data_IF_912482102485
#
_entry.id   IF_912482102485
#
_cell.length_a   1.000
_cell.length_b   1.000
_cell.length_c   1.000
_cell.angle_alpha   90.00
_cell.angle_beta   90.00
_cell.angle_gamma   90.00
#
_symmetry.space_group_name_H-M   'P 1'
#
loop_
_entity.id
_entity.type
_entity.pdbx_description
1 polymer ?
#
# COMPACT_ATOMS: atom_id res chain seq x y z
N UNK A 1 48.61 19.85 -13.95
CA UNK A 1 47.76 19.68 -12.53
C UNK A 1 46.04 19.21 -12.55
N UNK A 2 45.40 19.81 -13.46
CA UNK A 2 43.87 19.44 -13.75
C UNK A 2 43.12 18.35 -13.32
N UNK A 3 43.90 16.83 -13.76
CA UNK A 3 43.25 15.75 -13.51
C UNK A 3 43.30 15.40 -12.55
N UNK A 4 43.96 15.52 -11.21
CA UNK A 4 43.72 15.12 -9.76
C UNK A 4 42.24 16.23 -9.17
N UNK A 5 42.26 17.01 -9.28
CA UNK A 5 40.85 18.16 -9.07
C UNK A 5 39.72 17.38 -9.62
N UNK A 6 39.62 16.66 -10.72
CA UNK A 6 38.65 16.48 -11.73
C UNK A 6 38.11 14.99 -11.03
N UNK A 7 39.02 14.01 -10.97
CA UNK A 7 39.05 12.83 -9.66
C UNK A 7 38.34 12.66 -8.53
N UNK A 8 38.96 14.12 -7.57
CA UNK A 8 37.94 14.84 -6.26
C UNK A 8 36.62 15.28 -6.68
N UNK A 9 36.52 15.95 -7.90
CA UNK A 9 34.93 16.03 -7.61
C UNK A 9 34.63 15.17 -8.25
N UNK A 10 34.58 14.36 -8.85
CA UNK A 10 33.73 13.11 -9.16
C UNK A 10 33.24 12.18 -8.54
N UNK A 11 34.42 11.86 -7.28
CA UNK A 11 34.15 11.13 -6.10
C UNK A 11 33.46 11.74 -5.15
N UNK A 12 33.64 13.36 -4.94
CA UNK A 12 32.60 13.58 -4.70
C UNK A 12 30.91 13.74 -4.24
N UNK A 13 30.85 13.60 -6.06
CA UNK A 13 29.67 13.89 -6.27
C UNK A 13 28.78 12.38 -6.47
N UNK A 14 29.91 11.06 -6.69
CA UNK A 14 29.20 9.58 -6.34
C UNK A 14 28.89 9.36 -5.02
N UNK A 15 30.07 9.87 -3.75
CA UNK A 15 29.55 9.68 -2.76
C UNK A 15 28.46 10.47 -1.89
N UNK A 16 27.84 11.43 -2.55
CA UNK A 16 27.10 12.18 -1.75
C UNK A 16 25.32 11.90 -2.57
N UNK A 17 25.23 10.91 -3.22
CA UNK A 17 24.18 10.45 -3.57
C UNK A 17 23.65 9.17 -2.46
N UNK A 18 24.35 9.06 -2.02
CA UNK A 18 24.13 7.66 -1.06
C UNK A 18 23.29 8.07 0.01
N UNK A 19 23.73 9.24 0.63
CA UNK A 19 23.17 10.44 1.67
C UNK A 19 21.68 10.88 1.10
N UNK A 20 21.40 10.77 -0.23
CA UNK A 20 20.02 11.42 -0.40
C UNK A 20 19.35 9.71 -0.98
N UNK A 21 19.74 8.69 -0.70
CA UNK A 21 18.75 7.51 -0.60
C UNK A 21 17.64 7.46 0.33
N UNK A 22 16.58 7.56 -0.16
CA UNK A 22 15.41 7.33 0.80
C UNK A 22 15.51 5.57 1.35
N UNK A 23 14.81 5.47 2.75
CA UNK A 23 15.13 4.48 3.03
C UNK A 23 14.10 2.73 2.21
N UNK A 24 14.80 2.02 2.29
CA UNK A 24 14.26 0.66 1.16
C UNK A 24 13.12 0.30 1.45
N UNK A 25 12.39 1.30 2.54
CA UNK A 25 10.91 1.06 2.82
C UNK A 25 9.91 2.81 3.60
N UNK A 26 9.42 3.24 2.63
CA UNK A 26 8.64 4.57 2.98
C UNK A 26 7.51 4.46 3.70
N UNK A 27 6.77 4.49 4.65
CA UNK A 27 5.11 4.96 4.82
C UNK A 27 5.16 6.45 4.21
N UNK A 28 4.17 6.19 3.68
CA UNK A 28 3.77 7.52 2.77
C UNK A 28 2.38 7.54 3.21
N UNK A 29 1.75 6.56 3.73
CA UNK A 29 0.21 6.60 4.08
C UNK A 29 -0.33 6.04 5.07
N UNK A 30 -1.60 5.86 5.35
CA UNK A 30 -2.32 4.91 6.89
C UNK A 30 -3.41 4.79 5.87
N UNK A 31 -4.54 3.86 6.20
CA UNK A 31 -5.53 3.87 5.49
C UNK A 31 -6.17 3.43 7.06
N UNK A 32 -7.59 3.71 7.03
CA UNK A 32 -8.62 3.08 8.61
C UNK A 32 -9.71 2.04 8.06
N UNK A 33 -9.34 0.82 8.59
CA UNK A 33 -10.13 -0.01 7.71
C UNK A 33 -11.45 0.09 7.71
N UNK A 34 -12.17 0.48 8.88
CA UNK A 34 -13.61 0.92 9.40
C UNK A 34 -14.06 1.74 8.24
N UNK A 35 -13.09 2.64 7.92
CA UNK A 35 -14.07 4.22 6.90
C UNK A 35 -13.92 3.07 5.25
N UNK A 36 -13.80 1.77 5.25
CA UNK A 36 -14.00 0.87 3.97
C UNK A 36 -15.74 0.02 4.45
N UNK A 37 -15.55 0.39 5.60
CA UNK A 37 -16.80 -0.53 5.71
C UNK A 37 -18.56 -0.37 4.89
N UNK A 38 -19.14 -1.30 4.29
CA UNK A 38 -20.67 -0.55 3.90
C UNK A 38 -21.80 0.13 4.67
N UNK A 39 -22.58 0.74 4.20
CA UNK A 39 -23.46 1.68 5.11
C UNK A 39 -24.24 0.16 5.90
N UNK A 40 -25.04 0.65 6.94
CA UNK A 40 -25.29 -0.50 7.95
C UNK A 40 -24.60 -0.99 8.40
N UNK A 41 -23.13 -1.81 8.53
CA UNK A 41 -22.49 -1.96 9.44
C UNK A 41 -22.08 -0.91 10.32
N UNK A 42 -21.35 -1.41 11.30
CA UNK A 42 -21.36 -0.65 13.03
C UNK A 42 -19.69 -0.22 12.67
N UNK A 43 -19.33 1.05 12.64
CA UNK A 43 -18.17 1.16 12.48
C UNK A 43 -16.95 0.83 14.06
N UNK A 44 -17.53 0.31 15.22
CA UNK A 44 -17.14 -0.01 16.47
C UNK A 44 -16.64 -1.31 16.31
N UNK A 45 -17.68 -2.05 15.41
CA UNK A 45 -17.39 -3.59 15.73
C UNK A 45 -16.06 -4.21 14.99
N UNK A 46 -15.34 -5.48 15.65
CA UNK A 46 -14.34 -5.17 15.55
C UNK A 46 -14.03 -5.46 13.84
N UNK A 47 -12.41 -5.46 13.39
CA UNK A 47 -12.47 -5.89 12.25
C UNK A 47 -10.95 -6.25 12.56
N UNK A 48 -10.52 -7.36 11.62
CA UNK A 48 -9.28 -8.04 11.76
C UNK A 48 -8.97 -7.64 10.17
N UNK A 49 -8.26 -7.20 9.53
CA UNK A 49 -7.56 -7.24 8.35
C UNK A 49 -5.94 -7.76 8.54
N UNK A 50 -5.90 -8.41 7.61
CA UNK A 50 -4.75 -9.52 7.88
C UNK A 50 -4.10 -9.79 6.59
N UNK A 51 -4.44 -9.95 5.68
CA UNK A 51 -3.85 -10.64 4.07
C UNK A 51 -4.54 -9.70 2.94
N UNK A 52 -3.35 -8.66 2.37
CA UNK A 52 -3.38 -7.98 1.45
C UNK A 52 -2.66 -8.02 -0.36
N UNK A 53 -3.84 -8.02 -1.08
CA UNK A 53 -2.37 -8.03 -2.05
C UNK A 53 -3.11 -6.72 -3.30
N UNK A 54 -2.23 -6.58 -4.15
CA UNK A 54 -2.39 -5.77 -5.49
C UNK A 54 -2.58 -5.93 -6.65
N UNK A 55 -3.31 -5.08 -7.46
CA UNK A 55 -3.52 -5.33 -8.45
C UNK A 55 -2.71 -5.38 -9.45
N UNK A 56 -2.66 -5.62 -10.60
CA UNK A 56 -1.33 -5.85 -11.64
C UNK A 56 -0.54 -4.45 -11.69
N UNK A 57 -1.66 -3.59 -12.36
CA UNK A 57 -1.36 -2.18 -12.32
C UNK A 57 -1.25 -1.44 -11.25
N UNK A 58 -0.85 -1.53 -9.70
CA UNK A 58 -0.64 -1.16 -8.60
C UNK A 58 -1.10 0.42 -8.35
N UNK A 59 -2.26 0.11 -8.89
CA UNK A 59 -3.71 0.70 -8.41
C UNK A 59 -4.45 0.79 -7.43
N UNK A 60 -4.38 -0.81 -6.94
CA UNK A 60 -5.82 -1.27 -5.99
C UNK A 60 -5.00 -1.94 -5.40
N UNK A 61 -5.99 -1.99 -3.62
CA UNK A 61 -5.20 -3.01 -2.95
C UNK A 61 -6.70 -3.78 -2.67
N UNK A 62 -6.34 -5.00 -2.62
CA UNK A 62 -7.55 -5.95 -1.66
C UNK A 62 -6.98 -6.59 -0.48
N UNK A 63 -7.65 -6.24 0.70
CA UNK A 63 -7.45 -7.03 1.94
C UNK A 63 -9.20 -7.61 2.17
N UNK A 64 -8.08 -8.94 3.63
CA UNK A 64 -9.29 -9.68 3.94
C UNK A 64 -9.31 -9.03 5.59
N UNK A 65 -10.74 -9.39 5.66
CA UNK A 65 -11.38 -8.64 7.02
C UNK A 65 -12.35 -9.94 7.77
N UNK A 66 -11.46 -10.76 8.54
CA UNK A 66 -11.77 -11.99 9.37
C UNK A 66 -13.62 -11.87 9.84
N UNK A 67 -13.38 -10.87 11.05
CA UNK A 67 -14.45 -10.46 11.93
C UNK A 67 -15.58 -10.08 10.91
N UNK A 68 -15.45 -9.24 10.11
CA UNK A 68 -16.35 -8.08 9.20
C UNK A 68 -16.61 -9.69 7.79
N UNK A 69 -15.93 -10.66 7.65
CA UNK A 69 -16.82 -11.75 6.39
C UNK A 69 -16.92 -11.12 5.11
N UNK A 70 -15.57 -10.89 4.67
CA UNK A 70 -15.18 -10.03 3.70
C UNK A 70 -13.79 -9.55 3.47
N UNK A 71 -13.81 -9.05 1.90
CA UNK A 71 -12.99 -8.27 1.38
C UNK A 71 -12.94 -6.85 0.90
N UNK A 72 -11.86 -5.96 1.56
CA UNK A 72 -12.04 -4.48 1.52
C UNK A 72 -10.89 -3.94 0.41
N UNK A 73 -11.56 -3.14 -0.26
CA UNK A 73 -10.99 -2.75 -1.71
C UNK A 73 -10.05 -1.37 -1.32
N UNK A 74 -8.98 -0.85 -1.51
CA UNK A 74 -8.42 0.48 -1.51
C UNK A 74 -8.18 0.90 -2.66
N UNK A 75 -8.22 2.35 -3.52
CA UNK A 75 -7.87 3.39 -4.36
C UNK A 75 -6.65 3.28 -3.99
N UNK A 76 -5.39 3.54 -4.38
CA UNK A 76 -4.28 3.62 -4.11
C UNK A 76 -3.68 4.15 -5.84
N UNK A 77 -4.69 5.09 -6.42
CA UNK A 77 -3.83 5.27 -7.98
C UNK A 77 -3.09 6.85 -7.53
N UNK A 78 -3.43 7.19 -5.72
CA UNK A 78 -2.63 8.72 -5.75
C UNK A 78 -2.19 7.34 -4.20
N UNK A 79 -1.01 7.06 -4.27
CA UNK A 79 -0.56 6.05 -2.91
C UNK A 79 -0.69 7.01 -1.89
N UNK A 80 -0.56 8.40 -1.65
CA UNK A 80 0.28 9.09 -0.56
C UNK A 80 -1.19 9.62 -0.11
N UNK A 81 -2.39 9.39 -0.72
CA UNK A 81 -3.56 9.93 0.11
C UNK A 81 -4.65 8.40 -0.89
N UNK A 82 -4.75 7.51 0.37
CA UNK A 82 -5.03 6.23 -0.37
C UNK A 82 -7.23 6.58 0.05
N UNK A 83 -7.70 5.56 -0.69
CA UNK A 83 -9.38 5.86 -0.60
C UNK A 83 -10.24 4.96 -0.21
N UNK A 84 -11.07 4.70 0.06
CA UNK A 84 -12.50 3.78 -0.01
C UNK A 84 -12.48 3.20 -1.31
N UNK A 85 -12.84 1.83 -1.69
CA UNK A 85 -13.18 1.89 -2.94
C UNK A 85 -14.22 0.77 -2.95
N UNK A 86 -14.84 0.22 -1.55
CA UNK A 86 -15.39 -0.92 -1.17
C UNK A 86 -15.39 -1.81 -0.67
N UNK A 87 -16.35 -2.36 -0.26
CA UNK A 87 -16.35 -3.63 0.54
C UNK A 87 -17.01 -5.00 0.07
N UNK A 88 -16.48 -6.28 -0.48
CA UNK A 88 -17.18 -7.32 -0.32
C UNK A 88 -17.35 -8.51 0.17
N UNK A 89 -18.79 -8.26 0.57
CA UNK A 89 -19.05 -9.45 1.87
C UNK A 89 -18.66 -11.00 1.33
N UNK A 90 -18.58 -11.74 1.98
CA UNK A 90 -18.15 -13.00 1.21
C UNK A 90 -18.19 -14.14 2.48
N UNK A 91 -19.06 -15.52 2.69
CA UNK A 91 -18.99 -16.98 3.74
C UNK A 91 -18.29 -16.60 3.98
N UNK A 92 -18.09 -16.80 5.43
CA UNK A 92 -16.92 -17.45 6.25
C UNK A 92 -16.14 -16.51 6.86
N UNK A 93 -14.70 -16.71 7.05
CA UNK A 93 -13.84 -16.16 7.63
C UNK A 93 -12.79 -16.10 6.56
N UNK A 94 -12.51 -15.02 5.78
CA UNK A 94 -11.51 -15.00 4.54
C UNK A 94 -10.38 -14.89 5.04
N UNK A 95 -9.24 -15.68 4.92
CA UNK A 95 -8.00 -15.87 5.30
C UNK A 95 -6.71 -15.29 4.41
N UNK A 96 -7.02 -15.39 2.87
CA UNK A 96 -6.17 -15.48 2.16
C UNK A 96 -7.03 -14.89 0.95
N UNK A 97 -6.33 -13.35 -0.15
CA UNK A 97 -6.65 -13.29 -1.74
C UNK A 97 -5.73 -13.05 -2.24
N UNK A 98 -6.44 -12.94 -3.68
CA UNK A 98 -5.30 -12.72 -5.02
C UNK A 98 -6.06 -11.86 -5.56
N UNK A 99 -5.10 -10.93 -6.32
CA UNK A 99 -6.32 -10.03 -7.70
C UNK A 99 -6.07 -11.17 -8.82
N UNK A 100 -6.73 -10.93 -10.01
CA UNK A 100 -6.35 -11.58 -10.68
C UNK A 100 -6.72 -10.21 -12.38
N UNK A 101 -5.77 -9.94 -12.58
CA UNK A 101 -5.46 -8.55 -13.61
C UNK A 101 -5.84 -7.42 -13.42
N UNK A 102 -6.79 -6.66 -13.39
CA UNK A 102 -6.88 -5.12 -13.14
C UNK A 102 -8.13 -5.03 -12.84
N UNK A 103 -8.87 -6.34 -12.10
CA UNK A 103 -10.06 -6.47 -11.75
C UNK A 103 -10.49 -7.14 -10.21
N UNK A 104 -10.76 -6.55 -9.24
CA UNK A 104 -11.35 -6.99 -7.88
C UNK A 104 -12.80 -7.36 -8.01
#
# INVERSE_FOLDING_TARGET
MRKPLAFAALATVLLGGTALAEPMFNRIATFSVPSNLPAGRDPKQKTVAEIIAANEAGTLLAYTDAEQKGIGLIDIAAASAPKPAGFVSVEGEPTSVVVLGDRA
#
